data_IF_932478675841
#
_entry.id   IF_932478675841
#
_cell.length_a   1.000
_cell.length_b   1.000
_cell.length_c   1.000
_cell.angle_alpha   90.00
_cell.angle_beta   90.00
_cell.angle_gamma   90.00
#
_symmetry.space_group_name_H-M   'P 1'
#
loop_
_entity.id
_entity.type
_entity.pdbx_description
1 polymer ?
#
# COMPACT_ATOMS: atom_id res chain seq x y z
N UNK A 1 -14.93 -3.37 -21.92
CA UNK A 1 -13.99 -3.90 -21.08
C UNK A 1 -12.78 -2.46 -21.27
N UNK A 2 -12.45 -1.71 -19.82
CA UNK A 2 -11.56 -0.38 -19.79
C UNK A 2 -10.04 -1.22 -20.07
N UNK A 3 -9.29 -0.05 -21.13
CA UNK A 3 -7.95 -0.86 -20.96
C UNK A 3 -6.91 -0.20 -19.98
N UNK A 4 -6.23 -1.09 -19.89
CA UNK A 4 -4.78 -0.55 -18.37
C UNK A 4 -4.93 1.14 -18.53
N UNK A 5 -4.72 1.92 -19.01
CA UNK A 5 -4.53 3.35 -18.96
C UNK A 5 -6.14 4.07 -18.48
N UNK A 6 -6.75 3.76 -18.90
CA UNK A 6 -8.11 4.24 -18.15
C UNK A 6 -8.23 3.58 -16.74
N UNK A 7 -7.85 2.74 -15.97
CA UNK A 7 -8.01 1.79 -15.15
C UNK A 7 -6.82 2.28 -14.48
N UNK A 8 -5.65 2.83 -14.81
CA UNK A 8 -4.87 3.61 -14.10
C UNK A 8 -5.02 4.48 -14.22
N UNK A 9 -5.78 5.44 -14.98
CA UNK A 9 -6.20 7.12 -14.53
C UNK A 9 -7.38 6.80 -13.10
N UNK A 10 -8.15 5.99 -13.29
CA UNK A 10 -9.02 5.77 -11.80
C UNK A 10 -8.45 5.67 -10.69
N UNK A 11 -7.13 4.62 -10.44
CA UNK A 11 -7.05 4.40 -9.74
C UNK A 11 -6.28 5.38 -9.18
N UNK A 12 -5.55 6.58 -9.49
CA UNK A 12 -5.03 7.88 -9.22
C UNK A 12 -6.18 8.57 -8.82
N UNK A 13 -6.70 9.23 -9.74
CA UNK A 13 -8.20 9.99 -9.67
C UNK A 13 -8.62 9.69 -8.07
N UNK A 14 -8.77 8.41 -7.68
CA UNK A 14 -9.23 7.76 -6.54
C UNK A 14 -8.15 8.04 -5.14
N UNK A 15 -7.00 7.89 -5.55
CA UNK A 15 -5.89 7.92 -4.33
C UNK A 15 -5.63 9.81 -4.29
N UNK A 16 -5.93 10.58 -5.12
CA UNK A 16 -5.30 11.76 -5.18
C UNK A 16 -6.61 12.44 -4.41
N UNK A 17 -8.01 11.65 -4.50
CA UNK A 17 -9.09 12.64 -3.91
C UNK A 17 -9.73 12.10 -2.54
N UNK A 18 -8.79 10.89 -1.53
CA UNK A 18 -8.84 10.63 -0.71
C UNK A 18 -8.93 11.54 0.38
N UNK A 19 -9.91 11.34 1.50
CA UNK A 19 -10.01 12.37 2.58
C UNK A 19 -9.44 12.22 3.73
N UNK A 20 -7.57 12.38 3.75
CA UNK A 20 -6.98 12.70 4.81
C UNK A 20 -6.90 13.95 4.97
N UNK A 21 -7.87 14.69 4.56
CA UNK A 21 -7.82 15.83 5.73
C UNK A 21 -8.90 15.67 7.29
N UNK A 22 -7.82 14.92 7.82
CA UNK A 22 -8.29 14.14 8.81
C UNK A 22 -7.37 14.94 10.25
N UNK A 23 -7.70 14.82 11.41
CA UNK A 23 -7.08 15.01 12.58
C UNK A 23 -6.90 14.16 13.36
N UNK A 24 -5.55 14.33 14.01
CA UNK A 24 -4.40 14.79 13.87
C UNK A 24 -4.27 14.91 12.25
N UNK A 25 -3.52 16.31 11.69
CA UNK A 25 -2.73 16.44 10.60
C UNK A 25 -1.65 15.49 10.55
N UNK A 26 -0.71 15.78 11.64
CA UNK A 26 0.81 15.16 11.66
C UNK A 26 0.89 13.38 11.40
N UNK A 27 -0.64 13.07 11.64
CA UNK A 27 -1.04 11.57 10.96
C UNK A 27 -0.62 11.33 10.08
N UNK A 28 -2.17 12.23 9.02
CA UNK A 28 -2.53 12.38 7.91
C UNK A 28 -1.57 13.03 6.74
N UNK A 29 -1.03 13.82 7.06
CA UNK A 29 -0.24 14.56 6.46
C UNK A 29 0.68 13.31 5.51
N UNK A 30 1.69 12.81 6.17
CA UNK A 30 2.44 11.82 5.95
C UNK A 30 2.00 10.29 4.96
N UNK A 31 0.70 9.82 5.71
CA UNK A 31 0.16 9.28 4.33
C UNK A 31 -0.24 9.70 3.18
N UNK A 32 -1.19 11.08 3.35
CA UNK A 32 -1.13 11.44 1.92
C UNK A 32 0.40 11.90 1.37
N UNK A 33 1.33 12.22 1.22
CA UNK A 33 2.49 12.72 0.91
C UNK A 33 3.13 11.10 0.68
N UNK A 34 2.75 10.09 1.25
CA UNK A 34 3.38 8.56 0.85
C UNK A 34 2.68 8.49 -0.32
N UNK A 35 1.37 8.70 -0.39
CA UNK A 35 0.66 7.90 -1.63
C UNK A 35 0.97 9.01 -2.62
N UNK A 36 1.26 9.86 -2.68
CA UNK A 36 1.62 11.50 -3.96
C UNK A 36 2.68 10.89 -4.30
N UNK A 37 3.26 10.55 -4.15
CA UNK A 37 4.71 9.85 -4.46
C UNK A 37 4.56 9.15 -5.52
N UNK A 38 3.53 8.58 -6.10
CA UNK A 38 2.86 8.26 -7.23
C UNK A 38 3.51 6.68 -7.29
N UNK A 39 3.88 6.07 -8.68
CA UNK A 39 4.55 4.75 -8.56
C UNK A 39 3.44 4.20 -10.21
N UNK A 40 4.10 2.78 -10.28
CA UNK A 40 3.05 2.32 -12.08
C UNK A 40 1.91 1.45 -11.46
N UNK A 41 1.51 1.79 -10.28
CA UNK A 41 0.29 0.92 -9.53
C UNK A 41 -0.29 0.12 -10.35
N UNK A 42 0.89 -0.98 -10.41
CA UNK A 42 0.90 -2.40 -10.83
C UNK A 42 -0.70 -3.75 -9.97
N UNK A 43 -0.38 -3.14 -9.11
CA UNK A 43 -1.13 -3.99 -8.22
C UNK A 43 -2.71 -3.35 -8.07
N UNK A 44 -3.05 -2.27 -7.93
CA UNK A 44 -4.26 -2.81 -8.38
C UNK A 44 -5.13 -2.68 -9.53
N UNK A 45 -4.20 -2.14 -10.30
CA UNK A 45 -4.49 -1.89 -11.93
C UNK A 45 -4.74 -3.72 -12.31
N UNK A 46 -3.88 -4.73 -11.88
CA UNK A 46 -4.04 -5.70 -12.27
C UNK A 46 -5.04 -6.66 -11.65
N UNK A 47 -5.38 -6.16 -10.39
CA UNK A 47 -6.66 -6.44 -9.69
C UNK A 47 -8.20 -5.96 -10.64
N UNK A 48 -8.18 -4.66 -10.72
CA UNK A 48 -9.11 -3.97 -11.41
C UNK A 48 -9.00 -4.96 -13.00
N UNK A 49 -7.75 -5.02 -13.81
CA UNK A 49 -8.08 -6.23 -14.59
C UNK A 49 -8.88 -7.03 -14.91
N UNK A 50 -7.78 -7.83 -13.93
CA UNK A 50 -8.62 -9.12 -13.66
C UNK A 50 -10.34 -9.29 -13.23
N UNK A 51 -10.70 -8.55 -12.02
CA UNK A 51 -12.12 -8.35 -12.09
C UNK A 51 -13.05 -8.10 -13.55
N UNK A 52 -11.84 -7.54 -14.27
CA UNK A 52 -12.89 -6.51 -15.63
C UNK A 52 -12.85 -7.70 -16.98
N UNK A 53 -12.35 -8.86 -16.44
CA UNK A 53 -12.48 -10.05 -17.55
C UNK A 53 -14.02 -10.54 -16.71
N UNK A 54 -14.68 -10.40 -15.80
CA UNK A 54 -15.74 -11.19 -15.44
C UNK A 54 -17.09 -10.34 -14.95
N UNK A 55 -16.69 -8.61 -15.23
CA UNK A 55 -17.64 -7.84 -14.93
C UNK A 55 -17.27 -6.39 -15.70
N UNK A 56 -18.43 -5.92 -16.40
CA UNK A 56 -18.12 -5.17 -16.76
C UNK A 56 -18.00 -3.38 -16.34
N UNK A 57 -17.97 -3.52 -14.94
CA UNK A 57 -17.99 -2.24 -13.89
C UNK A 57 -16.80 -2.53 -12.84
N UNK A 58 -15.55 -2.27 -13.44
CA UNK A 58 -14.21 -2.48 -12.21
C UNK A 58 -14.59 -1.23 -11.46
N UNK A 59 -15.33 -0.47 -11.64
CA UNK A 59 -15.54 0.30 -10.10
C UNK A 59 -15.72 -0.08 -9.10
N UNK A 60 -16.93 -1.34 -8.97
CA UNK A 60 -16.99 -1.98 -8.44
C UNK A 60 -16.37 -2.52 -7.15
N UNK A 61 -14.81 -2.57 -7.54
CA UNK A 61 -13.95 -3.36 -6.82
C UNK A 61 -12.82 -2.53 -6.27
N UNK A 62 -12.98 -0.63 -6.89
CA UNK A 62 -12.01 0.05 -6.73
C UNK A 62 -11.41 0.33 -5.71
N UNK A 63 -12.62 0.64 -4.53
CA UNK A 63 -12.01 0.70 -3.16
C UNK A 63 -10.78 -0.54 -2.59
N UNK A 64 -11.17 -1.36 -2.80
CA UNK A 64 -10.44 -3.10 -2.12
C UNK A 64 -9.01 -3.00 -2.91
N UNK A 65 -9.13 -2.27 -4.60
CA UNK A 65 -7.61 -2.58 -5.14
C UNK A 65 -6.67 -1.34 -4.74
N UNK A 66 -6.94 -0.11 -3.91
CA UNK A 66 -6.84 1.18 -3.53
C UNK A 66 -6.64 0.76 -1.99
N UNK A 67 -7.01 0.12 -1.62
CA UNK A 67 -6.66 -0.67 -0.83
C UNK A 67 -5.17 -1.24 0.05
N UNK A 68 -5.32 -2.22 -1.40
CA UNK A 68 -3.80 -3.03 -1.74
C UNK A 68 -3.03 -2.26 -1.93
N UNK A 69 -3.04 -1.33 -2.32
CA UNK A 69 -1.91 -0.03 -3.16
C UNK A 69 -1.75 0.74 -1.71
N UNK A 70 -2.47 1.14 -0.68
CA UNK A 70 -2.04 1.18 0.61
C UNK A 70 -1.75 0.98 1.56
N UNK A 71 -1.34 -0.55 1.34
CA UNK A 71 -1.28 -1.69 2.04
C UNK A 71 0.31 -1.59 1.84
N UNK A 72 0.71 -1.74 0.58
CA UNK A 72 1.73 -1.97 -0.19
C UNK A 72 2.73 -0.46 0.00
N UNK A 73 1.93 0.90 -0.07
CA UNK A 73 3.05 2.02 0.47
C UNK A 73 3.13 1.80 2.24
N UNK A 74 2.71 1.24 2.93
CA UNK A 74 2.43 0.71 4.04
C UNK A 74 3.76 0.17 4.43
N UNK A 75 3.90 -0.70 3.78
CA UNK A 75 5.46 -1.79 3.39
C UNK A 75 6.64 -1.13 2.97
N UNK A 76 6.64 -0.04 2.43
CA UNK A 76 7.54 0.60 1.71
C UNK A 76 7.52 1.52 2.72
N UNK A 77 6.79 2.23 3.64
CA UNK A 77 6.97 2.90 4.66
C UNK A 77 7.98 2.61 5.90
N UNK A 78 7.32 1.50 6.40
CA UNK A 78 8.14 0.93 7.30
C UNK A 78 9.67 0.52 7.17
N UNK A 79 9.63 -0.09 5.61
CA UNK A 79 11.03 -0.77 5.01
C UNK A 79 12.11 0.36 4.71
N UNK A 80 11.59 2.03 4.45
CA UNK A 80 12.25 3.21 4.31
C UNK A 80 12.78 3.32 6.04
N UNK A 81 12.01 2.88 7.15
CA UNK A 81 13.05 3.52 8.23
C UNK A 81 13.83 2.17 8.55
N UNK A 82 13.16 0.86 8.24
CA UNK A 82 13.75 -0.24 9.22
C UNK A 82 15.53 -0.01 8.17
N UNK A 83 15.75 0.64 6.97
CA UNK A 83 16.77 0.35 6.16
C UNK A 83 17.40 1.85 6.21
N UNK A 84 16.91 2.64 6.95
CA UNK A 84 17.78 3.96 7.52
C UNK A 84 17.73 4.45 5.79
N UNK A 85 16.95 5.02 4.90
CA UNK A 85 16.74 5.41 3.64
C UNK A 85 16.46 6.53 3.28
N UNK A 86 17.29 7.41 2.50
CA UNK A 86 17.01 8.85 2.98
C UNK A 86 16.10 9.39 2.00
N UNK A 87 15.70 9.11 0.59
CA UNK A 87 14.89 8.84 -0.12
C UNK A 87 14.24 7.55 -0.90
N UNK A 88 12.84 7.66 -1.39
CA UNK A 88 12.06 7.10 -1.90
C UNK A 88 11.56 7.69 -3.29
N UNK A 89 11.95 6.92 -4.68
CA UNK A 89 11.34 7.36 -5.62
C UNK A 89 11.78 8.95 -5.87
N UNK A 90 13.06 9.60 -5.19
CA UNK A 90 13.39 11.10 -5.63
C UNK A 90 13.05 11.99 -4.60
N UNK A 91 11.86 11.52 -3.38
CA UNK A 91 11.68 12.05 -2.34
C UNK A 91 12.09 11.94 -1.34
N UNK A 92 12.00 12.91 0.26
CA UNK A 92 12.55 12.04 1.41
C UNK A 92 11.82 11.53 1.80
N UNK A 93 12.43 10.19 2.35
CA UNK A 93 11.55 9.42 3.27
C UNK A 93 10.70 9.72 4.34
N UNK A 94 9.66 9.36 5.12
CA UNK A 94 8.64 9.79 5.41
C UNK A 94 9.46 10.16 7.36
N UNK A 95 10.57 9.13 7.34
CA UNK A 95 11.24 9.43 8.44
C UNK A 95 12.27 10.59 8.99
N UNK A 96 12.74 10.61 7.76
CA UNK A 96 13.33 11.97 7.17
C UNK A 96 12.57 13.40 7.03
N UNK A 97 11.83 13.02 6.85
CA UNK A 97 11.12 14.71 6.36
C UNK A 97 10.16 15.35 7.80
N UNK A 98 9.77 14.13 8.47
CA UNK A 98 8.75 14.47 10.17
C UNK A 98 10.08 13.72 11.22
N UNK A 99 9.87 12.68 11.43
CA UNK A 99 10.55 11.44 12.26
C UNK A 99 10.37 10.29 12.20
N UNK A 100 11.15 9.15 13.20
CA UNK A 100 10.64 7.86 13.18
C UNK A 100 8.94 7.63 13.68
N UNK A 101 8.81 8.41 14.81
CA UNK A 101 7.70 8.06 15.52
C UNK A 101 6.68 7.85 14.56
N UNK A 102 6.43 9.65 13.79
CA UNK A 102 5.69 9.46 12.89
C UNK A 102 5.62 8.51 11.77
N UNK A 103 6.71 8.01 11.00
CA UNK A 103 6.97 7.02 9.80
C UNK A 103 5.95 5.86 10.72
N UNK A 104 6.93 5.70 11.93
CA UNK A 104 5.94 4.36 12.76
C UNK A 104 3.97 4.34 12.56
N UNK A 105 3.51 5.60 13.32
CA UNK A 105 2.04 5.89 13.65
C UNK A 105 1.54 6.26 12.04
N UNK A 106 2.32 6.80 11.41
CA UNK A 106 1.63 6.65 10.20
C UNK A 106 1.41 5.35 8.87
N UNK A 107 2.52 4.68 9.20
CA UNK A 107 2.43 3.17 8.94
C UNK A 107 1.46 2.20 9.51
N UNK A 108 1.30 2.11 10.41
CA UNK A 108 0.23 1.34 11.18
C UNK A 108 -1.19 1.79 11.19
N UNK A 109 -1.38 3.37 11.11
CA UNK A 109 -2.59 3.51 10.57
C UNK A 109 -2.64 3.58 8.92
N UNK A 110 -1.40 3.13 8.13
CA UNK A 110 -2.36 3.10 7.15
C UNK A 110 -2.76 1.65 6.71
N UNK A 111 -2.04 0.69 7.23
CA UNK A 111 -2.01 -0.63 7.45
C UNK A 111 -3.93 -0.57 7.59
N UNK A 112 -4.57 -0.23 9.04
CA UNK A 112 -5.78 -0.39 9.22
C UNK A 112 -6.65 0.36 7.97
N UNK A 113 -6.37 1.48 7.56
CA UNK A 113 -6.73 1.95 6.62
C UNK A 113 -6.71 1.38 5.21
N UNK A 114 -6.26 0.23 5.25
CA UNK A 114 -6.08 -0.88 3.96
C UNK A 114 -7.29 -2.19 4.23
N UNK A 115 -7.14 -2.67 5.62
CA UNK A 115 -8.39 -3.25 6.27
C UNK A 115 -9.70 -2.69 6.22
N UNK A 116 -9.83 -1.64 6.57
CA UNK A 116 -11.26 -0.72 6.42
C UNK A 116 -11.96 -0.62 4.91
N UNK A 117 -10.75 -0.63 3.84
CA UNK A 117 -11.45 -0.32 2.77
C UNK A 117 -11.01 -1.90 1.88
N UNK A 118 -10.44 -2.12 2.38
CA UNK A 118 -11.04 -4.03 1.67
C UNK A 118 -11.94 -4.66 2.47
N UNK A 119 -12.63 -4.24 3.29
CA UNK A 119 -13.81 -5.15 4.09
C UNK A 119 -14.76 -3.81 3.24
N UNK A 120 -15.01 -3.23 2.14
CA UNK A 120 -15.60 -2.15 1.51
C UNK A 120 -15.72 -3.47 0.07
N UNK A 121 -15.61 -4.27 0.05
CA UNK A 121 -15.87 -5.61 -1.17
C UNK A 121 -17.26 -6.27 -0.68
N UNK A 122 -17.67 -6.49 -1.80
CA UNK A 122 -19.04 -7.52 -1.47
C UNK A 122 -19.33 -8.10 -0.18
N UNK A 123 -20.35 -8.12 0.04
CA UNK A 123 -20.14 -8.31 1.67
C UNK A 123 -20.05 -10.39 1.83
N UNK A 124 -21.20 -11.00 0.78
CA UNK A 124 -21.28 -12.53 0.69
C UNK A 124 -19.98 -13.14 0.64
N UNK A 125 -18.70 -11.93 -0.16
CA UNK A 125 -17.40 -11.85 -0.43
C UNK A 125 -16.19 -12.30 0.43
N UNK A 126 -16.69 -10.51 1.58
CA UNK A 126 -15.95 -10.12 2.49
C UNK A 126 -14.99 -11.13 3.27
N UNK A 127 -15.59 -11.99 3.87
CA UNK A 127 -14.83 -13.33 4.31
C UNK A 127 -13.62 -13.60 4.12
N UNK A 128 -13.88 -14.29 2.71
CA UNK A 128 -12.66 -14.72 1.69
C UNK A 128 -11.43 -13.83 1.39
N UNK A 129 -12.34 -12.77 1.16
CA UNK A 129 -11.38 -11.83 0.60
C UNK A 129 -10.10 -11.00 1.76
N UNK A 130 -10.85 -10.80 3.04
CA UNK A 130 -10.15 -10.64 4.22
C UNK A 130 -9.03 -11.88 4.57
N UNK A 131 -9.70 -12.71 4.50
CA UNK A 131 -8.68 -14.18 4.83
C UNK A 131 -7.65 -14.28 3.60
N UNK A 132 -8.03 -14.39 2.60
CA UNK A 132 -7.02 -14.21 1.66
C UNK A 132 -5.93 -13.09 2.31
N UNK A 133 -6.10 -11.99 2.42
CA UNK A 133 -5.74 -10.12 2.30
C UNK A 133 -4.82 -10.62 3.73
N UNK A 134 -5.35 -11.53 4.68
CA UNK A 134 -4.33 -11.86 5.83
C UNK A 134 -3.27 -12.78 5.36
N UNK A 135 -3.70 -13.68 5.36
CA UNK A 135 -2.72 -14.65 4.87
C UNK A 135 -1.28 -13.81 4.61
N UNK A 136 -1.81 -13.18 2.83
CA UNK A 136 -0.72 -12.45 2.50
C UNK A 136 0.24 -11.72 2.89
N UNK A 137 -0.79 -10.71 3.90
CA UNK A 137 0.30 -9.96 4.62
C UNK A 137 0.85 -10.20 5.86
N UNK A 138 0.61 -11.55 5.92
CA UNK A 138 1.70 -12.69 7.52
C UNK A 138 2.03 -12.81 6.62
N UNK A 139 2.59 -13.69 5.29
CA UNK A 139 3.53 -14.06 4.77
C UNK A 139 4.66 -13.36 4.21
N UNK A 140 4.03 -11.76 3.96
CA UNK A 140 4.86 -10.43 3.16
C UNK A 140 5.66 -10.30 4.85
N UNK A 141 4.84 -10.41 5.96
CA UNK A 141 5.90 -9.70 7.22
C UNK A 141 7.23 -10.80 7.35
N UNK A 142 6.40 -12.21 7.37
CA UNK A 142 7.49 -13.52 7.45
C UNK A 142 8.51 -13.21 6.47
N UNK A 143 8.69 -13.51 5.01
CA UNK A 143 9.29 -13.25 4.08
C UNK A 143 9.97 -11.62 4.52
N UNK A 144 9.70 -10.76 5.14
CA UNK A 144 10.64 -9.27 5.33
C UNK A 144 11.56 -9.70 6.88
N UNK A 145 11.29 -10.82 7.92
CA UNK A 145 11.76 -10.87 8.55
C UNK A 145 12.85 -12.19 8.37
N UNK A 146 12.51 -12.45 7.47
CA UNK A 146 13.88 -13.49 6.41
C UNK A 146 14.92 -12.52 5.51
N UNK A 147 14.28 -11.96 5.26
CA UNK A 147 15.69 -11.25 4.49
C UNK A 147 16.10 -10.80 6.00
N UNK A 148 15.68 -9.63 6.66
CA UNK A 148 16.92 -9.31 7.99
C UNK A 148 17.43 -9.98 8.06
N UNK A 149 17.03 -11.58 8.63
CA UNK A 149 17.80 -12.45 9.32
C UNK A 149 18.81 -12.87 8.05
N UNK A 150 18.80 -12.76 6.67
CA UNK A 150 19.66 -13.23 6.10
C UNK A 150 21.29 -12.48 5.47
N UNK A 151 20.50 -11.00 5.79
CA UNK A 151 21.06 -9.65 5.80
C UNK A 151 22.53 -9.80 7.05
N UNK A 152 21.94 -10.17 7.80
CA UNK A 152 22.77 -10.93 9.26
C UNK A 152 24.25 -11.80 9.01
N UNK A 153 23.54 -12.96 8.52
CA UNK A 153 23.68 -14.15 8.18
C UNK A 153 24.56 -15.11 7.23
N UNK A 154 24.60 -14.41 5.92
CA UNK A 154 25.03 -14.54 4.85
C UNK A 154 26.05 -13.97 4.49
N UNK A 155 27.09 -14.29 4.11
CA UNK A 155 28.21 -13.62 3.37
C UNK A 155 27.74 -13.33 2.12
N UNK A 156 27.68 -12.02 1.72
CA UNK A 156 27.55 -11.67 0.30
C UNK A 156 28.27 -12.11 -0.38
N UNK A 157 27.84 -12.70 -1.75
CA UNK A 157 28.59 -13.16 -2.74
C UNK A 157 29.94 -12.01 -3.51
N UNK A 158 29.12 -10.75 -3.28
CA UNK A 158 29.09 -9.45 -4.09
C UNK A 158 30.54 -8.86 -3.01
N UNK A 159 30.80 -9.46 -1.81
CA UNK A 159 32.14 -8.33 -1.28
C UNK A 159 33.37 -9.09 -1.56
#
# INVERSE_FOLDING_TARGET
MLKADEILKLVNDYLDNMPYDRKPSSLYEPIRYVLSMGGKRIRPVLMLLAYNMFSEHPEDILMPACALETYHNYTLLHDDLMDNADLRRGHETVHRKWDANTAILSGDSMLVLAYQRMAQCDKDKMPEVLNIFTETALEIGEGQQYDICLLYTSPSPRD
#
